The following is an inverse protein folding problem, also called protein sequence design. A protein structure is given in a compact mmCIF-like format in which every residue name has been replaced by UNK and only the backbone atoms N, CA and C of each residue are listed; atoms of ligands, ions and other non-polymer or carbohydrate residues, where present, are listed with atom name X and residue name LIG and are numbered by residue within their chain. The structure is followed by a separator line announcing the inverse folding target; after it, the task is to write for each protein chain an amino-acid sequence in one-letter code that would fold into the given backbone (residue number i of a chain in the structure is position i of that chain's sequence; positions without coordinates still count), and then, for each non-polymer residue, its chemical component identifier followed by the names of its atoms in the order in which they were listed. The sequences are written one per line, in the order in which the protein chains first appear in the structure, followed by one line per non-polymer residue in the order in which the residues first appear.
data_IF_710990289966
#
_entry.id   IF_710990289966
#
_cell.length_a   1.000
_cell.length_b   1.000
_cell.length_c   1.000
_cell.angle_alpha   90.00
_cell.angle_beta   90.00
_cell.angle_gamma   90.00
#
_symmetry.space_group_name_H-M   'P 1'
#
loop_
_entity.id
_entity.type
_entity.pdbx_description
1 polymer ?
#
# COMPACT_ATOMS: atom_id res chain seq x y z
N UNK A 1 -24.60 0.72 -12.68
CA UNK A 1 -23.96 -0.37 -11.83
C UNK A 1 -23.63 0.06 -10.68
N UNK A 2 -24.18 -1.06 -9.73
CA UNK A 2 -24.52 -1.05 -8.41
C UNK A 2 -23.21 -0.59 -7.57
N UNK A 3 -22.26 0.24 -6.96
CA UNK A 3 -21.04 0.56 -6.00
C UNK A 3 -21.48 -0.36 -4.48
N UNK A 4 -22.63 -1.21 -4.31
CA UNK A 4 -22.76 -1.46 -2.56
C UNK A 4 -21.81 -3.15 -2.09
N UNK A 5 -21.14 -2.81 -3.01
CA UNK A 5 -20.15 -3.99 -2.33
C UNK A 5 -18.40 -3.12 -1.74
N UNK A 6 -18.17 -4.11 -1.18
CA UNK A 6 -16.46 -3.74 -0.60
C UNK A 6 -15.90 -3.06 -1.10
N UNK A 7 -15.59 -2.19 -1.68
CA UNK A 7 -14.26 -1.34 -2.60
C UNK A 7 -12.78 -2.09 -2.17
N UNK A 8 -11.82 -3.17 -3.30
CA UNK A 8 -10.93 -3.35 -3.01
C UNK A 8 -9.57 -2.50 -3.27
N UNK A 9 -8.77 -2.33 -1.44
CA UNK A 9 -7.72 -1.50 -1.38
C UNK A 9 -6.91 -1.49 -3.20
N UNK A 10 -6.56 -0.45 -3.26
CA UNK A 10 -5.79 0.32 -4.44
C UNK A 10 -4.26 -0.49 -3.29
N UNK A 11 -3.15 -1.43 -4.28
CA UNK A 11 -2.25 -1.96 -3.70
C UNK A 11 -1.23 -1.31 -4.31
N UNK A 12 0.19 -1.13 -3.78
CA UNK A 12 1.41 -0.87 -4.36
C UNK A 12 2.35 -2.45 -4.55
N UNK A 13 2.44 -2.47 -5.56
CA UNK A 13 3.39 -3.85 -5.60
C UNK A 13 4.68 -3.85 -5.32
N UNK A 14 5.59 -2.93 -4.83
CA UNK A 14 6.74 -2.74 -4.35
C UNK A 14 7.90 -3.95 -5.31
N UNK A 15 8.14 -3.67 -6.68
CA UNK A 15 8.49 -4.42 -7.35
C UNK A 15 10.00 -4.41 -7.47
N UNK A 16 10.63 -3.41 -7.04
CA UNK A 16 11.82 -2.73 -7.07
C UNK A 16 12.53 -3.64 -5.64
N UNK A 17 11.71 -3.56 -4.23
CA UNK A 17 12.10 -4.10 -3.17
C UNK A 17 11.83 -5.30 -3.09
N UNK A 18 10.89 -6.25 -3.99
CA UNK A 18 10.60 -7.39 -4.05
C UNK A 18 12.27 -7.91 -4.72
N UNK A 19 12.38 -7.25 -5.75
CA UNK A 19 13.60 -7.69 -7.02
C UNK A 19 14.92 -7.50 -5.61
N UNK A 20 14.98 -6.45 -4.76
CA UNK A 20 16.13 -6.63 -4.17
C UNK A 20 15.97 -7.76 -3.09
N UNK A 21 15.18 -8.27 -2.64
CA UNK A 21 14.73 -9.52 -1.72
C UNK A 21 15.32 -10.49 -2.43
N UNK A 22 15.03 -10.39 -3.92
CA UNK A 22 15.41 -11.98 -4.58
C UNK A 22 16.90 -11.55 -5.37
N UNK A 23 17.50 -10.60 -4.95
CA UNK A 23 18.72 -10.57 -5.09
C UNK A 23 19.82 -10.82 -4.28
N UNK A 24 19.32 -10.67 -2.69
CA UNK A 24 19.86 -10.87 -1.46
C UNK A 24 19.79 -12.36 -1.10
N UNK A 25 18.61 -13.17 -2.03
CA UNK A 25 18.27 -14.58 -1.50
C UNK A 25 19.30 -15.30 -2.87
N UNK A 26 19.34 -14.53 -3.48
CA UNK A 26 20.27 -15.48 -4.96
C UNK A 26 21.65 -15.40 -3.89
N UNK A 27 22.26 -14.01 -4.12
CA UNK A 27 23.97 -13.78 -3.78
C UNK A 27 23.66 -14.52 -2.34
N UNK A 28 22.93 -15.44 -1.85
CA UNK A 28 23.31 -15.88 -0.68
C UNK A 28 23.26 -17.07 -1.11
N UNK A 29 22.60 -17.76 -1.93
CA UNK A 29 23.04 -19.28 -2.88
C UNK A 29 24.15 -19.62 -3.49
N UNK A 30 24.97 -18.03 -4.22
CA UNK A 30 26.32 -17.76 -4.80
C UNK A 30 27.28 -18.07 -3.51
N UNK A 31 27.17 -18.14 -2.22
CA UNK A 31 28.11 -17.92 -1.00
C UNK A 31 28.65 -19.75 -1.54
N UNK A 32 29.89 -19.99 -1.08
CA UNK A 32 30.71 -21.13 -0.63
C UNK A 32 29.69 -22.04 -0.03
N UNK A 33 29.01 -23.60 -0.22
CA UNK A 33 29.01 -24.08 0.82
C UNK A 33 27.28 -24.04 0.88
N UNK A 34 26.53 -23.11 0.22
CA UNK A 34 25.45 -22.59 0.15
C UNK A 34 24.51 -22.51 -0.88
N UNK A 35 24.86 -23.31 -2.12
CA UNK A 35 24.29 -24.11 -3.76
C UNK A 35 22.81 -24.96 -2.75
N UNK A 36 23.55 -25.65 -1.63
CA UNK A 36 22.47 -26.56 -1.80
C UNK A 36 21.43 -26.61 -0.58
N UNK A 37 21.40 -25.39 -0.16
CA UNK A 37 20.31 -24.68 0.58
C UNK A 37 18.85 -24.98 0.42
N UNK A 38 17.91 -25.25 1.02
CA UNK A 38 16.65 -25.89 1.33
C UNK A 38 15.63 -24.27 1.34
N UNK A 39 14.60 -24.19 0.81
CA UNK A 39 14.05 -22.92 0.64
C UNK A 39 14.10 -22.25 2.27
N UNK A 40 13.64 -23.32 2.93
CA UNK A 40 13.33 -22.47 4.89
C UNK A 40 14.67 -22.00 5.01
N UNK A 41 16.12 -22.89 4.65
CA UNK A 41 17.14 -22.80 5.42
C UNK A 41 17.74 -21.21 4.43
N UNK A 42 17.37 -21.11 3.23
CA UNK A 42 17.69 -19.97 2.57
C UNK A 42 17.08 -18.94 3.01
N UNK A 43 15.79 -18.93 3.54
CA UNK A 43 14.76 -17.88 3.68
C UNK A 43 15.37 -17.31 5.59
N UNK A 44 15.61 -18.65 6.34
CA UNK A 44 16.72 -18.28 7.55
C UNK A 44 17.85 -17.08 7.14
N UNK A 45 18.95 -17.52 5.80
CA UNK A 45 19.59 -16.82 5.74
C UNK A 45 19.51 -15.08 5.46
N UNK A 46 18.26 -15.21 4.64
CA UNK A 46 17.75 -13.89 4.42
C UNK A 46 17.34 -13.34 5.41
N UNK A 47 16.84 -13.48 6.41
CA UNK A 47 16.27 -13.04 7.62
C UNK A 47 17.47 -12.74 8.46
N UNK A 48 18.25 -13.39 8.83
CA UNK A 48 19.69 -13.15 9.62
C UNK A 48 20.05 -11.83 8.47
N UNK A 49 20.50 -11.90 7.60
CA UNK A 49 21.05 -10.85 6.63
C UNK A 49 20.71 -9.39 6.85
N UNK A 50 19.17 -9.64 6.77
CA UNK A 50 17.96 -8.21 6.69
C UNK A 50 18.25 -7.88 8.43
N UNK A 51 18.53 -8.81 9.63
CA UNK A 51 18.49 -8.12 10.66
C UNK A 51 20.21 -8.11 11.34
N UNK A 52 21.28 -8.54 10.62
CA UNK A 52 22.06 -7.79 10.80
C UNK A 52 22.36 -6.64 10.32
N UNK A 53 21.84 -6.17 9.28
CA UNK A 53 21.58 -4.90 8.58
C UNK A 53 21.24 -3.51 9.47
N UNK A 54 19.81 -4.18 9.70
CA UNK A 54 19.11 -3.05 10.98
C UNK A 54 20.27 -3.19 12.23
N UNK A 55 20.88 -4.02 12.86
CA UNK A 55 21.55 -4.23 13.55
C UNK A 55 22.96 -3.00 13.50
N UNK A 56 23.52 -2.89 11.90
CA UNK A 56 24.23 -2.33 11.77
C UNK A 56 23.81 -0.48 11.04
N UNK A 57 22.74 -0.19 11.72
CA UNK A 57 21.91 1.05 11.08
C UNK A 57 21.42 1.16 9.90
N UNK A 58 21.21 0.10 9.05
CA UNK A 58 20.39 0.49 7.76
C UNK A 58 19.30 0.24 8.07
N UNK A 59 18.28 1.94 7.72
CA UNK A 59 16.97 1.96 8.23
C UNK A 59 16.04 1.54 6.93
N UNK A 60 16.90 0.62 5.65
CA UNK A 60 15.69 0.43 4.75
C UNK A 60 15.55 -1.11 4.95
N UNK A 61 16.22 -1.34 5.57
CA UNK A 61 16.62 -3.07 5.95
C UNK A 61 15.14 -3.03 7.08
N UNK A 62 14.22 -2.16 7.49
CA UNK A 62 13.24 -2.66 8.34
C UNK A 62 12.24 -2.96 7.35
N UNK A 63 11.92 -1.73 5.86
CA UNK A 63 10.93 -2.53 5.04
C UNK A 63 11.04 -3.87 4.63
N UNK A 64 12.36 -3.56 4.17
CA UNK A 64 12.99 -5.12 3.13
C UNK A 64 12.26 -6.37 4.36
N UNK A 65 12.73 -6.31 5.86
CA UNK A 65 12.68 -7.43 6.48
C UNK A 65 11.00 -7.26 6.83
N UNK A 66 10.11 -6.17 7.15
CA UNK A 66 8.74 -6.54 6.95
C UNK A 66 8.09 -7.19 5.49
N UNK A 67 8.73 -6.35 4.46
CA UNK A 67 7.88 -6.89 3.12
C UNK A 67 8.63 -8.70 2.92
N UNK A 68 9.35 -8.83 3.61
CA UNK A 68 10.47 -10.43 3.01
C UNK A 68 9.05 -11.22 4.24
N UNK A 69 8.89 -10.91 5.80
CA UNK A 69 7.54 -11.88 6.26
C UNK A 69 6.38 -11.40 6.08
N UNK A 70 5.99 -10.43 5.07
CA UNK A 70 4.58 -10.26 4.39
C UNK A 70 4.13 -11.06 3.50
N UNK A 71 5.48 -11.37 2.40
CA UNK A 71 5.58 -12.53 1.40
C UNK A 71 5.18 -13.97 1.73
N UNK A 72 5.49 -13.98 3.00
CA UNK A 72 5.71 -15.57 3.71
C UNK A 72 4.58 -15.73 4.18
N UNK A 73 3.67 -14.76 4.59
CA UNK A 73 2.58 -14.61 5.04
C UNK A 73 2.45 -14.89 6.78
N UNK A 74 3.90 -14.35 6.89
CA UNK A 74 4.04 -13.85 8.58
C UNK A 74 3.65 -12.61 8.85
N UNK A 75 2.39 -12.40 9.08
CA UNK A 75 1.78 -11.07 9.36
C UNK A 75 2.52 -10.16 10.07
N UNK A 76 2.02 -11.08 11.53
CA UNK A 76 2.21 -9.91 12.86
C UNK A 76 3.92 -9.71 12.63
N UNK A 77 4.98 -10.56 12.26
CA UNK A 77 6.10 -10.15 12.14
C UNK A 77 6.20 -9.03 10.99
N UNK A 78 5.60 -8.80 9.56
CA UNK A 78 5.45 -7.88 9.16
C UNK A 78 5.10 -7.01 9.98
N UNK A 79 3.91 -6.71 10.07
CA UNK A 79 3.25 -5.70 10.96
C UNK A 79 4.27 -4.97 12.06
N UNK A 80 5.06 -6.44 13.19
CA UNK A 80 6.18 -5.39 13.67
C UNK A 80 7.15 -4.78 13.14
N UNK A 81 7.81 -5.19 12.03
CA UNK A 81 8.76 -4.59 11.32
C UNK A 81 8.59 -3.20 10.81
N UNK A 82 6.92 -3.09 10.28
CA UNK A 82 6.26 -2.02 9.61
C UNK A 82 6.35 -0.87 10.97
N UNK A 83 5.69 -1.41 11.90
CA UNK A 83 5.10 -0.36 13.26
C UNK A 83 7.34 0.50 13.60
N UNK A 84 8.01 -0.74 13.39
CA UNK A 84 9.29 -0.04 13.94
C UNK A 84 9.77 1.03 12.85
N UNK A 85 9.66 1.27 11.69
CA UNK A 85 10.26 1.76 10.60
C UNK A 85 8.58 3.14 10.33
N UNK A 86 7.97 2.77 11.28
CA UNK A 86 6.66 3.79 10.15
C UNK A 86 7.48 5.82 10.34
N UNK A 87 7.68 5.71 11.32
CA UNK A 87 7.76 7.39 11.40
C UNK A 87 9.20 7.66 10.57
N UNK A 88 9.76 6.83 9.95
CA UNK A 88 11.24 7.18 8.98
C UNK A 88 10.71 6.87 7.78
N UNK A 89 10.10 6.01 7.24
CA UNK A 89 10.21 5.11 6.36
C UNK A 89 8.52 4.92 5.39
N UNK A 90 8.10 5.48 4.51
CA UNK A 90 6.86 5.93 4.25
C UNK A 90 5.92 4.67 3.38
N UNK A 91 7.16 3.63 3.15
CA UNK A 91 6.33 2.27 2.51
C UNK A 91 6.14 1.45 3.54
N UNK A 92 6.70 1.82 4.66
CA UNK A 92 6.22 0.65 6.13
C UNK A 92 4.83 1.34 6.86
N UNK A 93 5.33 2.79 6.28
CA UNK A 93 3.75 3.62 6.88
C UNK A 93 2.32 3.06 5.93
N UNK A 94 2.71 2.83 4.65
CA UNK A 94 1.71 2.80 4.02
C UNK A 94 1.57 1.40 4.51
N UNK A 95 2.47 0.43 4.11
CA UNK A 95 2.03 -1.87 4.65
C UNK A 95 1.22 -1.49 5.67
N UNK A 96 1.84 -0.67 7.05
CA UNK A 96 0.96 -1.10 7.92
C UNK A 96 -0.65 -0.26 7.98
N UNK A 97 -0.47 0.67 7.28
CA UNK A 97 -1.92 1.21 7.19
C UNK A 97 -2.85 0.24 6.51
N UNK A 98 -2.47 -0.29 5.57
CA UNK A 98 -3.51 -1.31 5.22
C UNK A 98 -3.52 -2.14 5.87
N UNK A 99 -2.39 -2.79 6.81
CA UNK A 99 -2.54 -3.74 7.38
C UNK A 99 -3.77 -3.46 9.00
N UNK A 100 -3.38 -2.73 9.23
CA UNK A 100 -4.35 -2.36 10.21
C UNK A 100 -5.97 -1.78 9.73
N UNK A 101 -5.53 -1.31 8.62
CA UNK A 101 -7.37 -1.58 8.07
C UNK A 101 -7.91 -2.56 7.58
N UNK A 102 -7.21 -3.74 7.36
CA UNK A 102 -7.93 -4.82 7.36
C UNK A 102 -7.77 -5.79 7.90
N UNK A 103 -6.89 -5.36 9.21
CA UNK A 103 -6.92 -6.51 10.21
C UNK A 103 -5.75 -7.64 10.04
N UNK A 104 -4.72 -7.19 9.45
CA UNK A 104 -3.98 -8.49 8.91
C UNK A 104 -2.62 -8.00 9.96
N UNK A 105 -2.70 -9.39 10.58
CA UNK A 105 -1.42 -9.40 11.53
C UNK A 105 -1.77 -9.53 12.94
N UNK A 106 -2.92 -8.79 12.96
CA UNK A 106 -3.24 -8.19 14.60
C UNK A 106 -4.83 -7.67 14.46
N UNK A 107 -5.38 -7.02 15.67
CA UNK A 107 -6.53 -6.15 15.86
C UNK A 107 -6.74 -5.41 14.48
N UNK A 108 -7.68 -4.84 14.03
CA UNK A 108 -8.13 -3.59 13.04
C UNK A 108 -8.11 -2.26 13.67
N UNK A 109 -7.51 -1.24 13.07
CA UNK A 109 -7.22 0.21 13.69
C UNK A 109 -7.97 1.14 12.71
N UNK A 110 -9.14 0.67 11.81
CA UNK A 110 -9.24 1.74 11.11
C UNK A 110 -9.07 3.00 10.95
N UNK A 111 -9.04 3.83 12.25
CA UNK A 111 -8.54 4.81 12.60
C UNK A 111 -7.54 5.29 12.11
N UNK A 112 -6.64 4.53 13.03
CA UNK A 112 -5.03 5.05 12.73
C UNK A 112 -4.79 4.74 11.42
N UNK A 113 -5.10 3.57 10.88
CA UNK A 113 -5.03 3.37 9.20
C UNK A 113 -5.28 4.74 8.73
N UNK A 114 -6.10 5.51 8.58
CA UNK A 114 -7.09 6.76 8.18
C UNK A 114 -5.97 7.56 8.23
N UNK A 115 -5.55 7.66 9.68
CA UNK A 115 -4.33 8.80 9.39
C UNK A 115 -3.28 9.17 8.98
N UNK A 116 -2.85 7.36 8.91
CA UNK A 116 -1.71 7.34 8.29
C UNK A 116 -1.71 6.99 6.45
N UNK A 117 -2.56 7.14 6.06
CA UNK A 117 -3.00 6.74 4.92
C UNK A 117 -3.01 8.52 4.40
N UNK A 118 -3.63 9.63 5.54
CA UNK A 118 -3.92 10.82 4.88
C UNK A 118 -1.79 11.52 5.50
N UNK A 119 -1.48 11.20 5.88
CA UNK A 119 -0.40 11.85 6.19
C UNK A 119 0.51 11.33 4.88
N UNK A 120 0.38 10.04 4.33
CA UNK A 120 0.85 9.92 2.76
C UNK A 120 0.90 10.98 2.02
N UNK A 121 -0.98 10.52 1.57
CA UNK A 121 -1.86 11.46 0.85
C UNK A 121 -1.43 12.98 0.63
N UNK A 122 -1.10 13.58 1.50
CA UNK A 122 -0.89 15.21 1.84
C UNK A 122 0.51 15.43 1.55
N UNK A 123 1.54 14.17 1.84
CA UNK A 123 2.20 14.50 1.92
C UNK A 123 3.67 15.25 0.64
N UNK A 124 4.39 16.17 0.25
CA UNK A 124 5.07 16.69 -0.76
C UNK A 124 6.50 15.77 -0.78
N UNK A 125 6.90 14.70 0.10
CA UNK A 125 8.37 14.28 0.11
C UNK A 125 8.22 13.60 -1.36
N UNK A 126 9.35 13.64 -1.91
CA UNK A 126 9.77 12.87 -2.81
C UNK A 126 9.28 10.87 -2.58
N UNK A 127 9.71 10.63 -1.41
CA UNK A 127 9.60 9.11 -1.29
C UNK A 127 8.19 8.99 -1.17
N UNK A 128 7.25 9.42 -1.47
CA UNK A 128 5.89 9.20 -1.39
C UNK A 128 4.83 8.76 -2.72
N UNK A 129 5.55 10.04 -3.39
CA UNK A 129 5.44 9.70 -4.80
C UNK A 129 4.87 8.60 -5.74
N UNK A 130 5.65 7.62 -5.59
CA UNK A 130 5.06 6.33 -6.05
C UNK A 130 3.67 5.49 -5.61
N UNK A 131 3.48 5.95 -4.05
CA UNK A 131 2.18 5.42 -3.27
C UNK A 131 1.69 6.23 -2.73
N UNK A 132 1.76 7.79 -3.32
CA UNK A 132 0.87 8.72 -2.93
C UNK A 132 -0.48 8.81 -3.73
N UNK A 133 -0.81 8.12 -4.81
CA UNK A 133 -1.97 8.04 -5.41
C UNK A 133 -2.49 6.99 -4.83
N UNK A 134 -2.34 5.62 -4.70
CA UNK A 134 -2.50 4.40 -3.87
C UNK A 134 -3.23 5.22 -2.12
N UNK A 135 -2.72 5.74 -1.79
CA UNK A 135 -3.16 6.11 -0.61
C UNK A 135 -3.94 7.32 -0.61
N UNK A 136 -4.03 8.31 -1.18
CA UNK A 136 -5.26 8.99 -1.94
C UNK A 136 -6.52 8.38 -2.55
N UNK A 137 -6.48 7.24 -2.80
CA UNK A 137 -7.74 6.46 -3.49
C UNK A 137 -8.17 4.90 -1.99
N UNK A 138 -7.32 4.96 -1.08
CA UNK A 138 -7.39 4.30 -0.24
C UNK A 138 -8.51 5.18 0.88
N UNK A 139 -7.84 6.56 0.96
CA UNK A 139 -8.51 7.70 1.79
C UNK A 139 -9.91 7.47 1.37
N UNK A 140 -9.71 8.11 -0.13
CA UNK A 140 -11.46 7.97 -0.91
C UNK A 140 -12.16 7.01 -0.77
N UNK A 141 -11.78 5.13 -0.36
CA UNK A 141 -12.62 4.47 -0.47
C UNK A 141 -13.01 4.26 1.21
N UNK A 142 -12.25 4.66 2.15
CA UNK A 142 -12.66 4.85 3.47
C UNK A 142 -13.92 5.91 3.84
N UNK A 143 -13.81 7.14 3.31
CA UNK A 143 -14.79 7.51 2.94
C UNK A 143 -16.04 7.26 2.46
N UNK A 144 -16.07 6.65 1.45
CA UNK A 144 -17.16 6.07 0.50
C UNK A 144 -17.59 4.85 1.68
N UNK A 145 -16.74 4.17 2.02
CA UNK A 145 -17.46 3.14 2.99
C UNK A 145 -17.76 3.30 3.95
N UNK A 146 -17.05 4.78 4.86
CA UNK A 146 -17.26 5.22 6.84
C UNK A 146 -16.92 4.56 7.38
N UNK A 147 -15.65 3.61 6.66
CA UNK A 147 -14.19 3.35 8.02
C UNK A 147 -13.49 3.95 8.47
N UNK A 148 -13.42 4.13 9.63
CA UNK A 148 -12.26 4.87 10.19
C UNK A 148 -11.92 6.57 10.10
N UNK A 149 -13.45 7.20 9.43
CA UNK A 149 -13.78 8.63 9.04
C UNK A 149 -14.52 8.73 10.01
N UNK A 150 -15.27 8.54 10.58
CA UNK A 150 -16.51 8.80 12.03
C UNK A 150 -17.78 8.93 10.96
N UNK A 151 -17.66 9.08 9.58
CA UNK A 151 -19.11 9.02 8.61
C UNK A 151 -18.67 9.18 7.79
N UNK A 152 -19.16 8.18 7.08
CA UNK A 152 -19.47 8.48 5.82
C UNK A 152 -19.67 9.95 4.29
N UNK A 153 -19.00 9.79 3.69
CA UNK A 153 -19.46 10.64 2.91
C UNK A 153 -18.53 11.01 1.25
N UNK A 154 -19.74 10.46 0.02
CA UNK A 154 -19.19 10.41 -0.77
C UNK A 154 -19.06 11.71 -1.30
N UNK A 155 -18.78 13.12 -0.72
CA UNK A 155 -17.83 14.13 -1.65
C UNK A 155 -16.57 14.16 -1.10
N UNK A 156 -16.13 13.67 -0.07
CA UNK A 156 -14.65 13.56 0.18
C UNK A 156 -13.90 12.07 -0.23
N UNK A 157 -14.68 11.31 -0.41
CA UNK A 157 -14.58 10.20 -1.15
C UNK A 157 -14.17 10.45 -2.41
N UNK A 158 -15.28 11.13 -3.64
CA UNK A 158 -14.71 12.13 -4.75
C UNK A 158 -13.62 13.09 -5.09
N UNK A 159 -13.33 13.59 -3.98
CA UNK A 159 -12.23 14.49 -4.05
C UNK A 159 -11.29 13.61 -3.84
N UNK A 160 -10.79 12.94 -2.83
CA UNK A 160 -9.32 12.23 -2.74
C UNK A 160 -9.42 11.11 -3.73
N UNK A 161 -10.42 10.57 -4.66
CA UNK A 161 -10.50 9.51 -6.01
C UNK A 161 -9.90 10.74 -7.08
N UNK A 162 -10.40 12.16 -7.42
CA UNK A 162 -9.66 12.81 -8.43
C UNK A 162 -8.05 13.24 -7.54
N UNK A 163 -8.26 13.41 -6.65
CA UNK A 163 -6.31 13.32 -6.40
C UNK A 163 -5.80 12.51 -6.88
N UNK A 164 -6.04 10.96 -6.67
CA UNK A 164 -5.77 9.93 -7.25
C UNK A 164 -5.61 9.46 -8.32
N UNK A 165 -6.60 10.02 -9.30
CA UNK A 165 -6.95 9.71 -10.68
C UNK A 165 -5.60 10.99 -11.30
N UNK A 166 -5.40 12.14 -11.04
CA UNK A 166 -4.54 12.87 -11.41
C UNK A 166 -4.09 13.11 -13.00
N UNK A 167 -5.36 13.54 -13.33
CA UNK A 167 -5.82 13.56 -14.86
C UNK A 167 -4.31 14.39 -15.96
N UNK A 168 -4.06 13.28 -17.05
CA UNK A 168 -2.69 13.44 -17.69
C UNK A 168 -1.50 13.04 -16.95
N UNK A 169 -1.64 12.18 -15.90
CA UNK A 169 -0.51 11.70 -15.43
C UNK A 169 -0.46 10.36 -15.54
N UNK A 170 1.02 9.70 -16.00
CA UNK A 170 1.35 8.58 -16.70
C UNK A 170 1.37 7.56 -15.13
N UNK A 171 1.11 8.21 -13.88
CA UNK A 171 1.45 7.60 -12.66
C UNK A 171 0.26 7.85 -12.15
N UNK A 172 -1.19 8.05 -12.47
CA UNK A 172 -2.40 8.12 -12.25
C UNK A 172 -2.87 6.64 -11.91
N UNK A 173 -4.07 7.01 -10.74
CA UNK A 173 -4.87 5.39 -10.20
C UNK A 173 -5.28 5.26 -11.18
N UNK A 174 -5.71 4.59 -12.25
CA UNK A 174 -6.62 3.67 -13.00
C UNK A 174 -7.77 3.46 -12.27
N UNK A 175 -7.39 2.54 -10.84
CA UNK A 175 -8.78 2.39 -10.24
C UNK A 175 -9.75 3.44 -9.31
N UNK A 176 -8.45 4.70 -9.51
CA UNK A 176 -9.23 5.69 -9.16
C UNK A 176 -10.50 6.62 -10.14
N UNK A 177 -9.90 6.56 -11.65
CA UNK A 177 -10.22 6.56 -12.86
C UNK A 177 -11.46 6.20 -13.29
N UNK A 178 -11.53 4.45 -12.95
CA UNK A 178 -12.55 3.64 -12.93
C UNK A 178 -13.55 3.96 -12.08
N UNK A 179 -13.58 3.91 -11.10
CA UNK A 179 -14.31 4.40 -9.89
C UNK A 179 -14.87 5.63 -9.41
N UNK A 180 -14.89 6.96 -10.51
CA UNK A 180 -15.34 8.19 -10.39
C UNK A 180 -16.11 7.68 -12.19
N UNK A 181 -15.50 6.99 -13.04
CA UNK A 181 -16.43 6.71 -14.25
C UNK A 181 -17.94 5.90 -13.65
N UNK A 182 -17.63 5.14 -12.63
CA UNK A 182 -18.64 4.74 -12.01
C UNK A 182 -19.57 5.50 -11.20
N UNK A 183 -18.76 5.93 -10.09
CA UNK A 183 -19.68 7.31 -9.54
C UNK A 183 -20.66 8.18 -10.26
N UNK A 184 -20.33 8.44 -11.22
CA UNK A 184 -20.89 9.42 -11.84
C UNK A 184 -21.89 9.33 -12.64
N UNK A 185 -22.12 7.79 -13.26
CA UNK A 185 -22.60 6.89 -13.54
C UNK A 185 -23.85 6.52 -12.74
N UNK A 186 -24.03 6.65 -11.30
CA UNK A 186 -25.29 6.29 -10.27
C UNK A 186 -26.11 7.59 -10.97
N UNK A 187 -27.44 7.14 -10.12
CA UNK A 187 -28.80 7.81 -10.68
C UNK A 187 -28.96 8.98 -9.69
N UNK A 188 -27.93 9.33 -8.92
CA UNK A 188 -27.82 10.00 -7.42
C UNK A 188 -26.78 11.48 -7.53
N UNK A 189 -26.01 10.81 -8.37
CA UNK A 189 -24.83 11.67 -8.51
C UNK A 189 -24.10 11.83 -10.18
N UNK A 190 -25.78 11.46 -10.89
CA UNK A 190 -25.54 11.41 -12.39
C UNK A 190 -24.83 12.93 -13.16
N UNK A 191 -23.47 12.42 -13.47
CA UNK A 191 -22.81 13.40 -14.73
C UNK A 191 -22.55 12.69 -15.71
N UNK A 192 -23.64 12.27 -16.52
CA UNK A 192 -22.99 11.96 -17.92
C UNK A 192 -21.51 11.94 -18.58
N UNK A 193 -21.00 13.73 -19.02
CA UNK A 193 -19.75 14.18 -19.08
C UNK A 193 -19.13 13.74 -18.40
N UNK A 194 -18.62 13.92 -17.24
CA UNK A 194 -17.64 13.55 -15.94
C UNK A 194 -17.82 11.76 -16.28
N UNK A 195 -18.79 10.88 -16.25
CA UNK A 195 -18.37 9.88 -16.39
C UNK A 195 -17.99 8.95 -18.00
N UNK A 196 -18.73 9.53 -18.63
CA UNK A 196 -17.54 9.54 -20.11
C UNK A 196 -16.34 9.31 -20.07
N UNK A 197 -16.11 10.89 -19.98
CA UNK A 197 -14.40 11.70 -19.43
C UNK A 197 -13.41 10.49 -18.54
N UNK A 198 -14.10 9.99 -17.47
CA UNK A 198 -13.25 9.02 -16.24
C UNK A 198 -13.45 7.71 -17.12
N UNK A 199 -14.31 7.46 -17.54
CA UNK A 199 -14.57 6.19 -18.35
C UNK A 199 -13.00 5.68 -19.43
N UNK A 200 -12.98 6.93 -20.10
CA UNK A 200 -11.94 7.15 -21.37
C UNK A 200 -11.26 7.56 -21.17
N UNK A 201 -10.55 7.98 -19.77
CA UNK A 201 -8.91 7.97 -19.19
C UNK A 201 -8.53 6.58 -18.33
N UNK A 202 -9.41 5.78 -17.63
CA UNK A 202 -9.24 4.65 -17.40
C UNK A 202 -8.88 3.08 -18.20
#
# INVERSE_FOLDING_TARGET
MDMKGTLSAEKVPFTKEKSILNDIAQETKDKPGYGNLTEEELMEKVETILLERIKNGDKKAYFQLGLFYYEQDMFEKARTYFERSKDFDYQSLYMLSCMLYDGIGGEADEKCAIEYLKKIAHSDSRQTQHIKRAAQFNVGRAFFEGYGVGRQSDEEAERYWLMAADDGNPKASILAQTILGMYYSRSDTQDLKKAFFWHSEA
#
